data_IF_363837555231
#
_entry.id   IF_363837555231
#
_cell.length_a   1.000
_cell.length_b   1.000
_cell.length_c   1.000
_cell.angle_alpha   90.00
_cell.angle_beta   90.00
_cell.angle_gamma   90.00
#
_symmetry.space_group_name_H-M   'P 1'
#
loop_
_entity.id
_entity.type
_entity.pdbx_description
1 polymer ?
#
# COMPACT_ATOMS: atom_id res chain seq x y z
N UNK A 1 12.66 9.94 -47.95
CA UNK A 1 14.00 9.04 -47.69
C UNK A 1 14.13 8.31 -49.10
N UNK A 2 15.24 8.35 -48.94
CA UNK A 2 15.54 7.46 -50.31
C UNK A 2 15.28 5.93 -50.61
N UNK A 3 14.82 5.47 -49.35
CA UNK A 3 14.93 3.89 -49.26
C UNK A 3 14.01 4.00 -48.01
N UNK A 4 13.10 2.46 -48.16
CA UNK A 4 12.05 1.79 -47.46
C UNK A 4 12.29 1.33 -45.72
N UNK A 5 11.68 1.13 -45.45
CA UNK A 5 11.80 0.62 -44.26
C UNK A 5 12.45 -0.74 -44.22
N UNK A 6 11.86 -1.75 -44.88
CA UNK A 6 11.92 -2.32 -44.83
C UNK A 6 13.41 -2.98 -45.82
N UNK A 7 13.79 -2.32 -46.82
CA UNK A 7 15.24 -2.28 -47.18
C UNK A 7 16.31 -2.29 -46.19
N UNK A 8 16.00 -1.26 -45.35
CA UNK A 8 17.05 -0.94 -44.11
C UNK A 8 16.81 -2.19 -43.20
N UNK A 9 15.60 -2.77 -42.64
CA UNK A 9 15.24 -3.82 -42.36
C UNK A 9 16.17 -5.03 -42.82
N UNK A 10 16.08 -5.28 -44.06
CA UNK A 10 16.88 -6.32 -44.42
C UNK A 10 18.34 -6.07 -44.70
N UNK A 11 18.76 -4.76 -44.67
CA UNK A 11 20.68 -4.57 -44.73
C UNK A 11 20.68 -5.01 -42.99
N UNK A 12 19.87 -4.20 -42.36
CA UNK A 12 20.81 -4.55 -40.46
C UNK A 12 20.45 -5.95 -39.87
N UNK A 13 19.28 -6.51 -39.97
CA UNK A 13 19.17 -7.95 -40.23
C UNK A 13 20.06 -8.96 -40.96
N UNK A 14 20.64 -8.67 -42.01
CA UNK A 14 22.08 -9.14 -43.01
C UNK A 14 23.29 -8.78 -42.09
N UNK A 15 23.41 -7.96 -41.62
CA UNK A 15 24.35 -7.73 -40.81
C UNK A 15 24.55 -7.91 -39.53
N UNK A 16 23.59 -8.05 -38.68
CA UNK A 16 23.18 -8.95 -37.19
C UNK A 16 22.96 -10.75 -37.65
N UNK A 17 22.80 -10.94 -38.42
CA UNK A 17 22.94 -12.76 -39.03
C UNK A 17 24.25 -13.15 -39.26
N UNK A 18 25.14 -11.87 -39.89
CA UNK A 18 26.35 -12.34 -40.06
C UNK A 18 27.68 -11.68 -38.64
N UNK A 19 27.10 -11.01 -38.08
CA UNK A 19 28.11 -10.87 -37.01
C UNK A 19 27.60 -11.98 -35.90
N UNK A 20 26.56 -11.94 -35.81
CA UNK A 20 26.09 -13.46 -34.57
C UNK A 20 25.40 -14.91 -35.14
N UNK A 21 26.18 -15.82 -35.69
CA UNK A 21 26.23 -17.12 -36.07
C UNK A 21 24.52 -17.51 -35.40
N UNK A 22 24.78 -17.42 -34.13
CA UNK A 22 23.22 -18.41 -33.64
C UNK A 22 22.34 -17.45 -33.65
N UNK A 23 22.36 -16.53 -34.10
CA UNK A 23 20.94 -15.75 -34.63
C UNK A 23 20.14 -16.26 -36.07
N UNK A 24 19.08 -16.31 -35.68
CA UNK A 24 18.00 -16.25 -36.78
C UNK A 24 16.92 -15.08 -36.63
N UNK A 25 16.79 -14.57 -37.77
CA UNK A 25 15.21 -14.06 -38.00
C UNK A 25 13.61 -14.49 -37.63
N UNK A 26 12.98 -13.90 -36.47
CA UNK A 26 11.91 -14.38 -36.04
C UNK A 26 10.86 -13.07 -36.12
N UNK A 27 9.64 -12.85 -37.20
CA UNK A 27 9.20 -11.74 -37.63
C UNK A 27 8.02 -11.72 -36.26
N UNK A 28 7.78 -13.00 -35.78
CA UNK A 28 6.32 -12.90 -34.99
C UNK A 28 6.72 -12.90 -33.85
N UNK A 29 7.54 -13.32 -33.09
CA UNK A 29 8.14 -14.00 -31.93
C UNK A 29 9.42 -13.73 -31.45
N UNK A 30 9.93 -12.53 -32.01
CA UNK A 30 11.78 -12.52 -31.86
C UNK A 30 11.62 -12.65 -29.81
N UNK A 31 13.16 -13.23 -29.76
CA UNK A 31 13.61 -12.99 -28.28
C UNK A 31 14.11 -11.74 -28.26
N UNK A 32 14.63 -11.05 -29.38
CA UNK A 32 14.86 -9.79 -29.33
C UNK A 32 14.40 -8.74 -30.51
N UNK A 33 14.03 -7.68 -30.36
CA UNK A 33 13.28 -6.81 -31.35
C UNK A 33 14.68 -5.45 -31.21
N UNK A 34 15.43 -5.07 -32.51
CA UNK A 34 16.80 -4.20 -32.29
C UNK A 34 15.29 -2.80 -33.38
N UNK A 35 15.22 -1.79 -32.30
CA UNK A 35 14.41 -1.23 -33.14
C UNK A 35 15.03 0.03 -33.57
N UNK A 36 15.27 0.78 -34.78
CA UNK A 36 16.29 2.01 -35.41
C UNK A 36 15.10 3.08 -35.64
N UNK A 37 15.21 4.22 -34.70
CA UNK A 37 14.50 5.27 -35.53
C UNK A 37 15.91 6.62 -36.42
N UNK A 38 14.98 6.42 -37.64
CA UNK A 38 15.72 7.29 -38.34
C UNK A 38 15.19 8.87 -38.57
N UNK A 39 15.82 9.83 -38.40
CA UNK A 39 15.35 11.40 -38.50
C UNK A 39 16.07 12.23 -38.76
N UNK A 40 15.84 12.18 -40.47
CA UNK A 40 16.45 13.12 -41.36
C UNK A 40 18.21 12.53 -41.34
N UNK A 41 19.10 13.03 -41.32
CA UNK A 41 20.44 12.41 -40.82
C UNK A 41 21.10 11.48 -40.19
N UNK A 42 20.22 11.60 -38.59
CA UNK A 42 20.36 10.36 -37.68
C UNK A 42 19.77 9.62 -37.49
N UNK A 43 20.78 8.81 -37.02
CA UNK A 43 19.99 6.92 -37.13
C UNK A 43 20.11 6.59 -35.27
N UNK A 44 19.24 6.75 -34.82
CA UNK A 44 19.26 6.32 -33.28
C UNK A 44 18.66 4.73 -33.38
N UNK A 45 19.29 4.48 -31.89
CA UNK A 45 19.05 2.19 -31.64
C UNK A 45 18.67 2.55 -30.19
N UNK A 46 17.19 2.16 -30.36
CA UNK A 46 16.78 2.34 -28.81
C UNK A 46 17.18 0.64 -27.66
N UNK A 47 18.00 1.21 -27.28
CA UNK A 47 18.46 0.61 -26.06
C UNK A 47 17.41 -0.04 -24.99
N UNK A 48 16.38 0.50 -24.50
CA UNK A 48 15.65 0.19 -23.94
C UNK A 48 13.99 0.52 -24.01
N UNK A 49 12.65 0.43 -24.03
CA UNK A 49 11.85 0.93 -23.86
C UNK A 49 11.04 0.66 -22.32
N UNK A 50 11.06 1.82 -21.86
CA UNK A 50 10.26 2.24 -20.71
C UNK A 50 9.16 2.28 -20.32
N UNK A 51 7.94 1.18 -20.18
CA UNK A 51 6.65 1.15 -20.11
C UNK A 51 5.87 2.22 -18.83
N UNK A 52 5.20 3.25 -19.51
CA UNK A 52 4.86 4.47 -18.54
C UNK A 52 3.76 3.76 -17.73
N UNK A 53 3.65 4.72 -16.41
CA UNK A 53 2.03 4.14 -15.57
C UNK A 53 1.22 4.03 -16.69
N UNK A 54 1.02 5.20 -17.75
CA UNK A 54 -0.59 5.57 -18.32
C UNK A 54 -1.11 6.29 -17.43
N UNK A 55 -2.43 6.47 -17.70
CA UNK A 55 -3.54 7.30 -16.95
C UNK A 55 -2.95 8.96 -17.42
N UNK A 56 -3.64 9.74 -16.13
CA UNK A 56 -3.39 11.27 -16.53
C UNK A 56 -2.45 11.69 -15.59
N UNK A 57 -2.03 12.93 -15.95
CA UNK A 57 -0.77 13.61 -15.07
C UNK A 57 -1.31 13.94 -13.78
N UNK A 58 -0.37 14.12 -13.06
CA UNK A 58 -0.82 13.84 -11.48
C UNK A 58 -1.58 15.47 -10.98
N UNK A 59 -2.68 15.15 -10.35
CA UNK A 59 -3.54 16.46 -10.24
C UNK A 59 -4.35 17.25 -11.35
N UNK A 60 -4.38 16.61 -12.29
CA UNK A 60 -5.36 17.39 -13.45
C UNK A 60 -6.78 17.07 -13.34
N UNK A 61 -7.15 16.27 -11.97
CA UNK A 61 -8.22 15.79 -11.90
C UNK A 61 -8.95 16.41 -10.43
N UNK A 62 -8.32 16.86 -9.82
CA UNK A 62 -8.86 17.19 -8.85
C UNK A 62 -8.16 16.71 -7.16
N UNK A 63 -8.77 17.14 -6.40
CA UNK A 63 -7.92 16.17 -5.04
C UNK A 63 -9.51 15.27 -4.26
N UNK A 64 -9.00 14.11 -3.53
CA UNK A 64 -9.70 13.14 -3.23
C UNK A 64 -8.80 12.38 -2.02
N UNK A 65 -9.87 11.65 -0.90
CA UNK A 65 -9.61 11.36 0.12
C UNK A 65 -9.64 9.52 0.06
N UNK A 66 -8.64 9.25 0.21
CA UNK A 66 -8.50 7.34 -0.26
C UNK A 66 -8.75 7.35 1.41
N UNK A 67 -9.36 6.20 1.86
CA UNK A 67 -9.28 5.66 3.16
C UNK A 67 -8.40 4.11 2.48
N UNK A 68 -7.07 4.54 3.67
CA UNK A 68 -6.09 3.37 3.89
C UNK A 68 -6.49 2.58 4.91
N UNK A 69 -6.13 1.05 4.82
CA UNK A 69 -6.44 0.30 5.95
C UNK A 69 -5.29 -0.54 6.15
N UNK A 70 -4.27 -0.34 5.20
CA UNK A 70 -3.33 -1.39 5.02
C UNK A 70 -2.98 -2.22 4.43
N UNK A 71 -4.71 -2.69 4.26
CA UNK A 71 -4.78 -4.23 3.04
C UNK A 71 -4.11 -3.75 1.60
N UNK A 72 -4.64 -5.22 1.04
CA UNK A 72 -4.58 -4.98 -0.44
C UNK A 72 -5.06 -3.87 -0.90
N UNK A 73 -6.42 -4.10 -0.60
CA UNK A 73 -7.71 -3.52 -1.30
C UNK A 73 -7.64 -1.78 -1.53
N UNK A 74 -7.20 -1.32 -0.48
CA UNK A 74 -7.14 -0.07 -0.22
C UNK A 74 -5.63 0.28 -0.45
N UNK A 75 -4.44 -0.40 -0.63
CA UNK A 75 -3.61 0.36 -1.38
C UNK A 75 -3.50 0.25 -3.05
N UNK A 76 -4.53 -0.68 -3.07
CA UNK A 76 -4.56 -0.62 -4.67
C UNK A 76 -5.40 0.38 -5.22
N UNK A 77 -6.39 0.39 -4.94
CA UNK A 77 -7.66 1.64 -4.87
C UNK A 77 -6.70 3.31 -4.98
N UNK A 78 -6.33 3.32 -3.93
CA UNK A 78 -5.17 4.38 -3.66
C UNK A 78 -4.49 4.63 -4.63
N UNK A 79 -3.40 3.49 -5.57
CA UNK A 79 -2.46 3.59 -6.36
C UNK A 79 -3.83 4.21 -8.10
N UNK A 80 -4.86 3.46 -7.81
CA UNK A 80 -5.62 3.61 -9.47
C UNK A 80 -6.23 4.96 -9.35
N UNK A 81 -6.14 5.70 -8.30
CA UNK A 81 -6.93 7.15 -7.74
C UNK A 81 -5.18 7.81 -8.58
N UNK A 82 -4.69 7.69 -7.91
CA UNK A 82 -3.20 8.60 -8.52
C UNK A 82 -2.92 8.12 -10.01
N UNK A 83 -2.63 6.84 -10.65
CA UNK A 83 -2.87 6.42 -12.05
C UNK A 83 -3.82 7.39 -12.74
N UNK A 84 -4.94 7.99 -12.31
CA UNK A 84 -6.09 8.41 -12.70
C UNK A 84 -5.58 10.07 -12.75
N UNK A 85 -4.55 10.46 -12.13
CA UNK A 85 -4.40 11.97 -12.25
C UNK A 85 -5.21 13.08 -10.59
N UNK A 86 -5.23 11.89 -10.09
CA UNK A 86 -5.92 12.62 -8.54
C UNK A 86 -5.02 12.65 -7.67
N UNK A 87 -4.95 13.84 -6.94
CA UNK A 87 -4.45 14.66 -6.26
C UNK A 87 -4.74 13.59 -4.50
N UNK A 88 -3.95 12.68 -4.46
CA UNK A 88 -4.42 11.43 -3.46
C UNK A 88 -4.04 12.02 -1.86
N UNK A 89 -5.29 12.26 -0.99
CA UNK A 89 -4.69 12.18 0.55
C UNK A 89 -5.30 10.97 0.92
N UNK A 90 -4.47 10.60 2.11
CA UNK A 90 -4.73 9.39 2.53
C UNK A 90 -5.57 9.69 3.90
N UNK A 91 -6.36 9.04 4.48
CA UNK A 91 -7.34 8.82 5.45
C UNK A 91 -7.12 7.30 6.46
N UNK A 92 -6.75 7.46 7.44
CA UNK A 92 -6.68 6.11 8.26
C UNK A 92 -7.69 5.93 9.57
N UNK A 93 -8.35 5.22 9.51
CA UNK A 93 -9.23 4.86 10.49
C UNK A 93 -8.61 4.22 11.86
N UNK A 94 -7.60 4.44 12.57
CA UNK A 94 -6.79 3.68 13.45
C UNK A 94 -8.01 3.06 14.40
N UNK A 95 -7.95 1.88 14.49
CA UNK A 95 -7.93 0.68 15.47
C UNK A 95 -7.63 -0.36 16.09
N UNK A 96 -5.99 -0.21 16.01
CA UNK A 96 -5.51 -1.25 16.16
C UNK A 96 -4.11 -0.60 16.79
N UNK A 97 -4.17 0.82 17.03
CA UNK A 97 -3.38 1.44 18.24
C UNK A 97 -1.85 1.37 17.27
N UNK A 98 -1.11 2.13 17.68
CA UNK A 98 0.20 2.71 16.67
C UNK A 98 0.71 1.48 16.27
N UNK A 99 1.26 0.33 16.58
CA UNK A 99 1.40 -0.86 15.46
C UNK A 99 0.85 -0.56 14.04
N UNK A 100 -0.34 -0.55 14.32
CA UNK A 100 -1.01 -0.50 12.42
C UNK A 100 -1.25 0.71 11.79
N UNK A 101 -1.05 2.04 12.68
CA UNK A 101 -0.92 3.61 12.45
C UNK A 101 0.61 3.62 11.48
N UNK A 102 1.44 2.83 12.05
CA UNK A 102 3.23 2.82 11.68
C UNK A 102 3.06 1.85 10.29
N UNK A 103 2.63 0.89 10.05
CA UNK A 103 2.63 -0.26 8.64
C UNK A 103 1.47 1.14 7.86
N UNK A 104 0.38 1.86 8.14
CA UNK A 104 -0.32 2.25 7.13
C UNK A 104 0.43 3.69 6.49
N UNK A 105 1.19 4.08 7.47
CA UNK A 105 2.37 5.61 7.58
C UNK A 105 3.02 5.24 6.43
N UNK A 106 3.91 3.94 6.57
CA UNK A 106 4.95 3.21 5.69
C UNK A 106 4.64 3.19 4.34
N UNK A 107 2.96 1.98 3.99
CA UNK A 107 2.60 2.00 2.99
C UNK A 107 2.03 3.50 2.48
N UNK A 108 1.82 4.40 3.04
CA UNK A 108 1.00 5.55 2.23
C UNK A 108 2.55 6.57 2.12
N UNK A 109 3.51 6.60 2.49
CA UNK A 109 4.70 6.82 2.29
C UNK A 109 5.36 6.42 0.98
N UNK A 110 5.26 5.45 0.59
CA UNK A 110 5.75 4.34 -0.30
C UNK A 110 4.94 4.66 -1.78
N UNK A 111 3.53 4.78 -1.52
CA UNK A 111 2.65 4.86 -2.90
C UNK A 111 3.10 6.41 -3.29
N UNK A 112 3.44 7.38 -1.96
CA UNK A 112 3.47 8.77 -2.27
C UNK A 112 4.93 8.95 -2.79
N UNK A 113 5.62 8.38 -2.48
CA UNK A 113 7.40 8.59 -3.03
C UNK A 113 6.97 7.82 -4.55
N UNK A 114 6.69 6.69 -4.46
CA UNK A 114 6.75 6.12 -6.05
C UNK A 114 6.08 6.94 -6.90
N UNK A 115 4.74 7.19 -6.49
CA UNK A 115 3.17 7.41 -7.95
C UNK A 115 3.16 8.73 -7.80
N UNK A 116 3.51 9.79 -6.58
CA UNK A 116 2.68 11.23 -6.68
C UNK A 116 3.52 11.88 -6.02
N UNK A 117 5.11 11.81 -5.52
CA UNK A 117 6.22 12.73 -5.46
C UNK A 117 6.09 14.12 -5.92
N UNK A 118 5.46 14.31 -6.93
CA UNK A 118 5.47 15.76 -7.20
C UNK A 118 4.46 16.55 -6.69
N UNK A 119 3.24 16.19 -5.93
CA UNK A 119 2.00 16.60 -5.43
C UNK A 119 2.37 16.39 -3.43
N UNK A 120 2.41 17.83 -2.50
CA UNK A 120 2.14 17.54 -1.66
C UNK A 120 0.69 17.17 -1.20
N UNK A 121 0.84 15.95 -0.63
CA UNK A 121 -0.62 15.40 -0.03
C UNK A 121 -0.49 15.21 1.48
N UNK A 122 -1.57 14.73 1.96
CA UNK A 122 -1.59 14.92 3.97
C UNK A 122 -2.12 13.89 3.84
N UNK A 123 -1.82 13.24 5.14
CA UNK A 123 -2.03 11.84 6.11
C UNK A 123 -2.60 11.93 6.81
N UNK A 124 -4.25 11.57 7.25
CA UNK A 124 -4.79 11.81 8.03
C UNK A 124 -5.25 10.46 8.93
N UNK A 125 -4.42 10.48 9.98
CA UNK A 125 -4.97 9.58 11.25
C UNK A 125 -6.30 10.21 12.65
N UNK A 126 -6.89 9.26 12.25
CA UNK A 126 -8.31 9.31 12.92
C UNK A 126 -8.47 8.15 14.26
N UNK A 127 -8.54 8.78 15.60
CA UNK A 127 -8.52 7.87 16.52
C UNK A 127 -9.79 7.41 16.91
N UNK A 128 -9.93 5.90 16.08
CA UNK A 128 -11.70 5.39 15.98
C UNK A 128 -11.57 4.05 17.14
N UNK A 129 -10.89 3.85 17.80
CA UNK A 129 -11.18 3.14 18.89
C UNK A 129 -12.38 3.25 19.43
N UNK A 130 -12.83 4.81 20.30
CA UNK A 130 -13.68 4.97 21.30
C UNK A 130 -14.91 4.87 20.42
N UNK A 131 -14.97 4.93 19.12
CA UNK A 131 -16.12 4.61 18.44
C UNK A 131 -16.53 3.18 18.17
N UNK A 132 -15.64 2.27 18.00
CA UNK A 132 -15.76 1.30 17.69
C UNK A 132 -16.10 0.67 19.27
N UNK A 133 -15.61 0.92 20.39
CA UNK A 133 -16.31 0.62 21.53
C UNK A 133 -17.70 0.59 21.95
N UNK A 134 -18.64 2.23 21.36
CA UNK A 134 -19.22 2.69 21.65
C UNK A 134 -20.19 1.79 20.68
N UNK A 135 -20.07 1.49 19.47
CA UNK A 135 -20.46 0.63 18.52
C UNK A 135 -20.92 -1.19 19.27
N UNK A 136 -20.01 -1.36 19.91
CA UNK A 136 -19.54 -2.75 20.49
C UNK A 136 -20.77 -2.64 21.52
N UNK A 137 -20.86 -1.89 22.62
CA UNK A 137 -21.80 -1.46 23.39
C UNK A 137 -23.06 -1.52 23.64
N UNK A 138 -23.76 -0.37 21.77
CA UNK A 138 -25.29 -0.13 21.49
C UNK A 138 -25.76 -0.83 20.71
N UNK A 139 -24.64 -1.51 19.51
CA UNK A 139 -25.64 -1.91 17.91
C UNK A 139 -25.58 -3.50 18.13
N UNK A 140 -26.66 -3.57 17.46
CA UNK A 140 -26.78 -5.15 17.25
C UNK A 140 -25.50 -5.76 16.73
N UNK A 141 -25.13 -6.57 17.01
CA UNK A 141 -23.91 -7.35 16.30
C UNK A 141 -23.75 -7.84 14.69
N UNK A 142 -25.46 -7.83 14.36
CA UNK A 142 -25.44 -8.23 12.88
C UNK A 142 -25.31 -7.02 12.42
N UNK A 143 -25.89 -5.73 12.88
CA UNK A 143 -25.51 -4.53 11.70
C UNK A 143 -24.46 -3.84 11.74
N UNK A 144 -23.31 -4.29 13.14
CA UNK A 144 -21.99 -3.37 13.46
C UNK A 144 -21.42 -3.14 12.09
N UNK A 145 -20.95 -3.96 11.25
CA UNK A 145 -20.10 -3.58 10.04
C UNK A 145 -20.68 -3.15 9.17
N UNK A 146 -22.07 -2.45 9.08
CA UNK A 146 -22.37 -1.60 7.98
C UNK A 146 -22.76 -0.13 8.73
N UNK A 147 -22.76 -0.43 10.06
CA UNK A 147 -22.95 0.84 10.62
C UNK A 147 -21.29 1.48 11.05
N UNK A 148 -20.36 0.66 11.26
CA UNK A 148 -19.19 1.06 11.29
C UNK A 148 -18.65 1.43 10.21
N UNK A 149 -18.96 1.39 8.56
CA UNK A 149 -18.67 1.74 7.63
C UNK A 149 -19.35 3.13 7.34
N UNK A 150 -20.49 3.21 7.55
CA UNK A 150 -21.31 4.47 7.71
C UNK A 150 -20.85 5.41 8.47
N UNK A 151 -20.22 5.50 9.80
CA UNK A 151 -19.38 6.50 10.45
C UNK A 151 -18.26 6.69 9.95
N UNK A 152 -17.35 5.68 9.54
CA UNK A 152 -16.20 6.30 8.95
C UNK A 152 -16.61 6.72 7.55
N UNK A 153 -17.80 6.76 6.44
CA UNK A 153 -18.03 7.70 5.84
C UNK A 153 -18.55 9.06 5.63
N UNK A 154 -19.05 8.59 7.40
CA UNK A 154 -19.64 10.47 7.93
C UNK A 154 -18.37 10.90 8.20
N UNK A 155 -17.37 10.66 8.83
CA UNK A 155 -16.24 11.17 9.56
C UNK A 155 -15.32 11.64 8.19
N UNK A 156 -15.28 10.63 7.09
CA UNK A 156 -14.26 10.76 5.85
C UNK A 156 -15.01 12.20 5.03
N UNK A 157 -15.86 12.02 5.60
CA UNK A 157 -17.17 13.16 4.46
C UNK A 157 -16.66 14.63 5.12
N UNK A 158 -16.94 14.92 5.86
CA UNK A 158 -16.63 16.17 7.00
C UNK A 158 -14.74 16.24 6.82
N UNK A 159 -13.95 15.75 7.00
CA UNK A 159 -12.67 15.68 6.46
C UNK A 159 -12.35 15.88 4.96
N UNK A 160 -12.92 15.44 3.98
CA UNK A 160 -13.24 15.68 2.48
C UNK A 160 -13.14 17.05 2.80
N UNK A 161 -13.99 17.65 3.19
CA UNK A 161 -14.88 19.36 2.68
C UNK A 161 -13.86 19.87 3.38
N UNK A 162 -13.02 19.53 4.94
CA UNK A 162 -11.87 20.49 4.89
C UNK A 162 -10.38 20.63 4.43
N UNK A 163 -10.36 19.47 3.34
CA UNK A 163 -9.27 19.30 2.92
C UNK A 163 -9.74 19.67 1.37
N UNK A 164 -11.02 19.93 1.16
CA UNK A 164 -11.78 20.33 0.24
C UNK A 164 -11.27 19.34 -1.18
N UNK A 165 -11.18 17.97 -1.02
CA UNK A 165 -11.56 17.05 -1.49
C UNK A 165 -12.65 16.73 -2.30
N UNK A 166 -12.65 16.62 -3.84
CA UNK A 166 -14.06 16.42 -4.34
C UNK A 166 -14.88 14.79 -4.15
N UNK A 167 -14.02 14.01 -4.14
CA UNK A 167 -14.30 12.66 -3.49
C UNK A 167 -13.70 11.90 -2.82
N UNK A 168 -14.45 10.89 -2.26
CA UNK A 168 -13.83 9.73 -1.37
C UNK A 168 -13.63 8.10 -2.47
N UNK A 169 -12.45 7.94 -1.95
CA UNK A 169 -12.16 6.68 -2.49
C UNK A 169 -11.80 5.46 -1.63
N UNK A 170 -12.05 3.97 -1.87
CA UNK A 170 -12.63 3.66 -1.11
C UNK A 170 -11.92 2.15 -1.79
N UNK A 171 -11.79 1.37 -0.76
CA UNK A 171 -10.99 -0.35 -1.86
C UNK A 171 -12.08 -1.42 -1.65
N UNK A 172 -13.28 -1.17 -1.87
CA UNK A 172 -14.62 -2.26 -1.40
C UNK A 172 -14.74 -2.62 -2.44
N UNK A 173 -14.59 -4.25 -3.04
CA UNK A 173 -14.99 -5.21 -4.12
C UNK A 173 -16.30 -5.86 -3.62
N UNK A 174 -17.15 -5.69 -4.56
CA UNK A 174 -18.89 -6.38 -4.16
C UNK A 174 -18.83 -7.90 -4.31
N UNK A 175 -19.04 -7.62 -2.78
CA UNK A 175 -19.29 -9.01 -1.89
C UNK A 175 -18.34 -9.82 -1.92
N UNK A 176 -17.15 -9.07 -1.34
CA UNK A 176 -16.35 -10.11 -0.63
C UNK A 176 -16.40 -10.04 0.60
N UNK A 177 -17.14 -9.19 1.51
CA UNK A 177 -17.26 -9.15 2.46
C UNK A 177 -18.96 -9.39 3.06
N UNK A 178 -19.62 -9.48 4.20
CA UNK A 178 -21.26 -9.16 4.47
C UNK A 178 -21.44 -7.52 3.96
N UNK A 179 -20.55 -6.71 4.47
CA UNK A 179 -20.88 -5.33 4.37
C UNK A 179 -20.80 -4.39 3.35
N UNK A 180 -19.82 -5.18 2.07
CA UNK A 180 -20.22 -4.87 0.64
C UNK A 180 -20.76 -5.45 -0.10
N UNK A 181 -22.05 -6.07 0.26
CA UNK A 181 -22.97 -6.45 -0.67
C UNK A 181 -23.44 -5.44 -1.16
N UNK A 182 -24.06 -5.50 -2.61
CA UNK A 182 -25.02 -3.96 -3.10
C UNK A 182 -26.18 -3.30 -2.19
N UNK A 183 -27.11 -4.23 -1.65
CA UNK A 183 -27.80 -3.40 -0.47
C UNK A 183 -27.35 -2.83 0.86
N UNK A 184 -26.37 -3.16 1.00
CA UNK A 184 -24.98 -2.74 2.19
C UNK A 184 -24.48 -1.43 2.13
N UNK A 185 -23.84 -1.63 0.42
CA UNK A 185 -23.18 -0.85 0.17
C UNK A 185 -24.47 0.69 -0.17
N UNK A 186 -25.10 0.55 -0.87
CA UNK A 186 -26.31 1.54 -0.99
C UNK A 186 -26.44 1.89 0.25
N UNK A 187 -27.18 1.41 0.96
CA UNK A 187 -27.25 2.25 2.62
C UNK A 187 -25.63 2.97 3.23
N UNK A 188 -24.60 2.65 3.17
CA UNK A 188 -23.37 3.25 3.24
C UNK A 188 -23.03 4.42 2.54
N UNK A 189 -23.47 4.78 1.33
CA UNK A 189 -23.30 5.69 0.30
C UNK A 189 -24.49 6.85 0.51
N UNK A 190 -25.99 6.38 1.29
CA UNK A 190 -26.48 7.10 1.93
C UNK A 190 -26.47 8.39 2.65
N UNK A 191 -25.20 8.32 3.23
CA UNK A 191 -24.93 9.32 4.53
C UNK A 191 -23.24 10.13 4.08
N UNK A 192 -22.89 9.96 2.93
CA UNK A 192 -22.19 11.26 2.28
C UNK A 192 -22.53 11.63 1.08
N UNK A 193 -22.51 12.97 1.14
CA UNK A 193 -23.08 14.01 -0.21
C UNK A 193 -22.21 14.36 -1.01
N UNK A 194 -21.13 12.97 -0.62
CA UNK A 194 -19.55 13.29 -1.65
C UNK A 194 -19.85 11.86 -3.00
N UNK A 195 -18.90 12.37 -3.70
CA UNK A 195 -19.00 10.79 -4.45
C UNK A 195 -17.91 9.94 -4.21
N UNK A 196 -18.54 8.99 -4.16
CA UNK A 196 -18.04 7.94 -3.52
C UNK A 196 -17.12 6.62 -4.55
N UNK A 197 -16.03 7.02 -5.13
CA UNK A 197 -15.09 6.08 -5.98
C UNK A 197 -14.89 4.78 -5.39
N UNK A 198 -14.75 3.69 -6.09
CA UNK A 198 -14.75 2.44 -5.99
C UNK A 198 -13.97 1.57 -7.29
N UNK A 199 -12.90 2.41 -6.95
CA UNK A 199 -11.88 1.47 -8.31
C UNK A 199 -11.58 0.20 -8.68
N UNK A 200 -12.26 -0.56 -7.59
CA UNK A 200 -12.27 -2.42 -7.13
C UNK A 200 -13.38 -2.85 -6.98
N UNK A 201 -14.34 -2.66 -7.50
CA UNK A 201 -15.96 -2.53 -7.23
C UNK A 201 -16.18 -3.56 -8.18
N UNK A 202 -15.75 -4.15 -9.43
CA UNK A 202 -15.83 -5.44 -10.11
C UNK A 202 -14.70 -6.10 -10.00
N UNK A 203 -14.00 -6.28 -9.46
CA UNK A 203 -12.31 -6.59 -9.50
C UNK A 203 -12.31 -7.95 -8.76
N UNK A 204 -11.81 -8.80 -9.06
CA UNK A 204 -11.89 -10.12 -8.74
C UNK A 204 -10.26 -10.01 -7.47
N UNK A 205 -10.41 -11.03 -6.44
CA UNK A 205 -9.28 -10.55 -5.25
C UNK A 205 -8.16 -11.55 -5.88
N UNK A 206 -7.79 -11.81 -7.25
CA UNK A 206 -6.48 -12.64 -7.86
C UNK A 206 -5.91 -11.01 -8.67
N UNK A 207 -6.98 -10.53 -9.31
CA UNK A 207 -6.90 -8.93 -9.96
C UNK A 207 -6.08 -8.61 -8.76
N UNK A 208 -6.67 -8.30 -7.70
CA UNK A 208 -6.41 -7.06 -7.02
C UNK A 208 -4.78 -7.58 -6.03
N UNK A 209 -4.57 -8.75 -5.70
CA UNK A 209 -3.15 -9.36 -5.30
C UNK A 209 -2.30 -9.16 -6.72
N UNK A 210 -2.68 -9.92 -7.49
CA UNK A 210 -1.58 -9.31 -9.19
C UNK A 210 -0.93 -7.95 -8.99
N UNK A 211 -2.20 -7.07 -9.16
CA UNK A 211 -1.60 -5.36 -8.86
C UNK A 211 -1.16 -5.02 -8.14
N UNK A 212 -1.40 -5.18 -6.66
CA UNK A 212 -0.46 -5.18 -5.26
C UNK A 212 0.74 -5.47 -5.67
N UNK A 213 1.11 -6.86 -6.00
CA UNK A 213 2.00 -7.05 -6.16
C UNK A 213 3.36 -6.42 -7.62
N UNK A 214 2.37 -5.90 -8.76
CA UNK A 214 3.08 -5.19 -9.86
C UNK A 214 3.85 -3.82 -8.89
N UNK A 215 2.53 -3.55 -8.10
CA UNK A 215 2.70 -1.97 -7.60
C UNK A 215 3.88 -1.90 -6.28
N UNK A 216 3.95 -2.83 -5.94
CA UNK A 216 4.81 -3.26 -4.48
C UNK A 216 4.57 -3.21 -2.98
N UNK A 217 3.21 -3.23 -3.05
CA UNK A 217 2.30 -2.75 -1.99
C UNK A 217 1.78 -4.37 -1.64
N UNK A 218 2.28 -5.72 -1.87
CA UNK A 218 1.89 -6.84 -1.38
C UNK A 218 2.53 -7.01 -0.30
N UNK A 219 3.77 -6.65 0.08
CA UNK A 219 4.95 -6.92 1.41
C UNK A 219 4.19 -6.12 2.65
N UNK A 220 3.47 -4.71 2.40
CA UNK A 220 2.70 -4.46 3.13
C UNK A 220 1.56 -5.20 3.66
N UNK A 221 0.27 -5.63 2.80
CA UNK A 221 -0.66 -5.79 3.45
C UNK A 221 -0.44 -7.62 3.73
N UNK A 222 0.45 -8.05 3.57
CA UNK A 222 0.93 -9.41 4.34
C UNK A 222 1.19 -9.44 5.79
N UNK A 223 1.63 -7.99 5.83
CA UNK A 223 2.68 -7.87 7.37
C UNK A 223 1.11 -7.00 8.25
N UNK A 224 -0.18 -6.62 7.97
CA UNK A 224 -0.87 -6.16 8.48
C UNK A 224 -2.41 -6.75 9.05
N UNK A 225 -2.62 -6.93 10.09
CA UNK A 225 -3.48 -7.68 10.28
C UNK A 225 -4.89 -6.77 9.94
N UNK A 226 -6.01 -7.34 9.47
CA UNK A 226 -7.52 -6.81 9.21
C UNK A 226 -8.63 -6.98 10.58
N UNK A 227 -8.23 -5.29 10.60
CA UNK A 227 -9.19 -5.37 12.26
C UNK A 227 -11.02 -5.00 11.80
N UNK A 228 -11.05 -4.78 10.83
CA UNK A 228 -12.58 -4.63 10.30
C UNK A 228 -13.42 -5.35 10.21
N UNK A 229 -12.39 -7.02 10.43
CA UNK A 229 -13.38 -8.24 10.03
C UNK A 229 -14.08 -8.67 11.53
N UNK A 230 -13.24 -8.20 12.80
CA UNK A 230 -13.62 -8.71 14.05
C UNK A 230 -14.11 -8.60 14.26
N UNK A 231 -15.23 -7.28 14.03
CA UNK A 231 -16.50 -6.34 14.64
C UNK A 231 -17.96 -7.35 15.02
N UNK A 232 -18.15 -8.25 13.49
CA UNK A 232 -19.69 -8.63 13.37
C UNK A 232 -19.39 -9.99 14.04
N UNK A 233 -20.54 -10.41 14.59
CA UNK A 233 -20.60 -11.85 14.68
C UNK A 233 -21.79 -11.69 13.87
N UNK A 234 -22.06 -13.04 12.59
CA UNK A 234 -23.09 -13.25 11.79
C UNK A 234 -23.61 -12.63 10.98
N UNK A 235 -22.87 -11.23 10.31
CA UNK A 235 -23.32 -10.24 10.03
C UNK A 235 -24.07 -10.30 8.73
N UNK A 236 -25.33 -9.29 8.95
CA UNK A 236 -26.08 -9.45 7.25
C UNK A 236 -25.87 -8.98 6.31
N UNK A 237 -25.73 -9.47 5.22
CA UNK A 237 -26.01 -9.42 3.69
C UNK A 237 -26.93 -8.50 2.76
N UNK A 238 -28.41 -8.25 3.86
CA UNK A 238 -29.04 -7.45 3.44
C UNK A 238 -29.81 -6.68 4.85
N UNK A 239 -29.04 -5.84 4.85
CA UNK A 239 -29.50 -4.69 5.96
C UNK A 239 -30.60 -4.20 5.26
N UNK A 240 -31.80 -3.79 5.73
CA UNK A 240 -32.93 -3.10 5.80
C UNK A 240 -32.58 -1.18 6.74
N UNK A 241 -33.14 -0.39 5.50
CA UNK A 241 -32.74 1.01 5.72
C UNK A 241 -33.37 1.40 7.44
N UNK A 242 -34.34 0.92 7.56
CA UNK A 242 -35.16 1.27 8.95
C UNK A 242 -34.55 0.58 9.99
N UNK A 243 -34.11 -0.47 9.58
CA UNK A 243 -33.51 -1.32 10.99
C UNK A 243 -32.02 -0.63 11.08
N UNK A 244 -31.07 -0.08 9.67
CA UNK A 244 -29.80 0.10 10.29
C UNK A 244 -29.74 1.73 10.94
N UNK A 245 -31.16 2.38 10.89
CA UNK A 245 -31.43 4.24 10.78
C UNK A 245 -31.84 3.82 12.56
N UNK A 246 -32.55 2.92 12.83
CA UNK A 246 -32.88 2.27 14.34
C UNK A 246 -31.95 1.94 14.85
N UNK A 247 -30.54 1.44 14.28
CA UNK A 247 -29.58 1.12 15.28
C UNK A 247 -28.58 2.28 15.77
N UNK A 248 -28.65 3.36 14.46
CA UNK A 248 -27.65 4.58 14.62
C UNK A 248 -28.65 5.54 15.47
N UNK A 249 -29.62 5.54 15.55
CA UNK A 249 -30.48 6.10 16.80
C UNK A 249 -30.13 5.93 18.15
N UNK A 250 -29.24 4.39 18.50
CA UNK A 250 -28.42 4.29 20.01
C UNK A 250 -27.20 4.66 19.75
N UNK A 251 -26.54 4.58 18.75
CA UNK A 251 -24.95 5.59 18.75
C UNK A 251 -25.42 6.99 19.61
N UNK A 252 -24.29 7.05 20.03
CA UNK A 252 -23.76 8.46 20.63
C UNK A 252 -22.78 9.72 19.67
N UNK A 253 -23.26 10.10 18.87
CA UNK A 253 -22.72 10.89 17.67
C UNK A 253 -21.74 11.75 18.53
N UNK A 254 -21.44 12.25 19.77
CA UNK A 254 -20.84 13.21 20.73
C UNK A 254 -19.39 12.34 20.69
N UNK A 255 -19.37 11.10 20.32
CA UNK A 255 -18.11 10.13 20.18
C UNK A 255 -17.21 10.24 18.84
N UNK A 256 -17.99 10.29 17.88
CA UNK A 256 -17.66 10.25 16.50
C UNK A 256 -17.04 11.98 15.96
N UNK A 257 -18.03 12.74 16.84
CA UNK A 257 -17.60 14.22 16.68
C UNK A 257 -15.88 14.70 17.12
N UNK A 258 -15.99 13.51 18.67
CA UNK A 258 -14.72 13.95 19.23
C UNK A 258 -13.48 13.25 18.16
N UNK A 259 -14.07 12.18 17.62
CA UNK A 259 -12.75 11.39 17.19
C UNK A 259 -12.47 11.80 15.71
N UNK A 260 -13.34 13.09 15.20
CA UNK A 260 -13.33 13.48 14.26
C UNK A 260 -12.46 14.76 14.10
N UNK A 261 -12.61 15.91 15.52
CA UNK A 261 -11.96 16.58 16.23
C UNK A 261 -10.05 16.10 17.24
N UNK A 262 -10.50 15.17 17.33
CA UNK A 262 -8.96 14.57 17.58
C UNK A 262 -7.99 13.98 16.35
N UNK A 263 -8.56 13.84 15.61
CA UNK A 263 -7.87 13.46 14.35
C UNK A 263 -6.48 14.70 13.79
N UNK A 264 -5.68 13.57 13.82
CA UNK A 264 -4.18 14.24 13.17
C UNK A 264 -4.06 14.48 11.85
N UNK A 265 -3.56 15.82 11.08
CA UNK A 265 -3.08 16.03 9.71
C UNK A 265 -1.98 16.24 9.96
N UNK A 266 -1.03 15.35 8.89
CA UNK A 266 0.09 15.67 8.77
C UNK A 266 0.35 15.62 7.02
N UNK A 267 1.61 16.58 7.27
CA UNK A 267 2.34 16.29 5.55
C UNK A 267 2.92 15.34 5.09
N UNK A 268 2.70 14.60 3.74
CA UNK A 268 3.04 13.10 3.74
C UNK A 268 4.70 12.98 4.00
N UNK A 269 5.49 13.94 3.91
CA UNK A 269 7.01 14.40 3.58
C UNK A 269 7.24 14.29 5.29
N UNK A 270 6.54 14.18 6.36
CA UNK A 270 6.96 14.02 7.66
C UNK A 270 6.09 12.98 8.46
N UNK A 271 5.30 12.41 7.87
CA UNK A 271 4.54 11.26 8.73
C UNK A 271 5.79 10.24 9.26
N UNK A 272 6.78 10.09 9.01
CA UNK A 272 7.63 8.80 9.29
C UNK A 272 9.01 9.28 10.28
N UNK A 273 8.92 11.51 10.07
CA UNK A 273 10.14 11.39 11.05
C UNK A 273 9.94 11.69 12.27
N UNK A 274 8.38 11.65 12.80
CA UNK A 274 7.85 11.82 14.02
C UNK A 274 7.41 10.06 14.86
N UNK A 275 8.04 9.29 13.99
CA UNK A 275 7.71 8.45 14.31
C UNK A 275 9.26 7.72 15.38
N UNK A 276 8.52 8.12 16.51
CA UNK A 276 9.40 7.94 17.92
C UNK A 276 9.05 6.50 18.09
N UNK A 277 10.82 5.80 17.96
CA UNK A 277 10.43 4.12 17.90
C UNK A 277 9.74 3.78 19.78
N UNK A 278 8.98 3.80 19.76
CA UNK A 278 8.04 2.91 21.53
C UNK A 278 8.93 1.97 21.60
N UNK A 279 9.94 1.42 20.64
CA UNK A 279 10.24 -0.27 20.66
C UNK A 279 11.49 0.00 21.60
N UNK A 280 11.73 -0.88 22.57
CA UNK A 280 13.14 -0.46 23.10
C UNK A 280 14.04 -1.86 22.37
N UNK A 281 14.01 -1.69 21.29
CA UNK A 281 14.64 -2.87 21.11
C UNK A 281 16.52 -2.55 20.75
N UNK A 282 17.23 -3.22 20.82
CA UNK A 282 18.62 -3.23 21.38
C UNK A 282 19.11 -2.34 19.56
N UNK A 283 19.90 -1.69 19.61
CA UNK A 283 20.58 -1.17 18.39
C UNK A 283 22.20 -2.25 18.13
N UNK A 284 22.53 -2.10 16.79
CA UNK A 284 23.77 -2.48 16.85
C UNK A 284 24.35 -1.68 15.63
N UNK A 285 25.26 -0.42 15.66
CA UNK A 285 26.22 0.28 14.60
C UNK A 285 27.04 -0.36 14.20
N UNK A 286 27.54 -1.59 14.34
CA UNK A 286 28.95 -2.09 14.18
C UNK A 286 28.68 -3.62 13.99
N UNK A 287 28.14 -4.19 13.13
CA UNK A 287 27.79 -6.15 13.15
C UNK A 287 29.05 -7.02 13.33
N UNK A 288 29.03 -7.84 14.33
CA UNK A 288 29.71 -8.74 14.65
C UNK A 288 30.52 -9.44 13.47
N UNK A 289 31.13 -9.81 13.15
CA UNK A 289 31.60 -11.19 11.99
C UNK A 289 30.64 -12.36 11.83
N UNK A 290 29.96 -12.65 13.29
CA UNK A 290 29.28 -13.95 13.08
C UNK A 290 27.89 -13.55 13.23
N UNK A 291 27.32 -11.93 13.02
CA UNK A 291 26.11 -11.78 12.72
C UNK A 291 25.53 -12.12 11.33
N UNK A 292 24.45 -12.55 11.25
CA UNK A 292 23.98 -12.71 10.40
C UNK A 292 22.95 -11.02 10.14
N UNK A 293 22.68 -10.56 8.88
CA UNK A 293 22.03 -9.41 8.47
C UNK A 293 20.66 -9.97 7.53
N UNK A 294 19.78 -9.57 7.98
CA UNK A 294 18.19 -9.65 7.44
C UNK A 294 17.87 -8.53 6.81
N UNK A 295 18.59 -8.05 5.44
CA UNK A 295 17.81 -7.61 4.63
C UNK A 295 16.46 -7.40 4.64
N UNK A 296 15.60 -6.36 5.21
CA UNK A 296 14.15 -6.26 4.97
C UNK A 296 13.73 -5.29 4.46
N UNK A 297 14.59 -4.74 3.53
CA UNK A 297 14.20 -3.31 2.10
C UNK A 297 13.29 -3.76 1.24
N UNK A 298 12.57 -3.02 0.64
CA UNK A 298 11.57 -3.34 -0.14
C UNK A 298 12.29 -4.04 -1.15
N UNK A 299 12.11 -4.70 -2.37
CA UNK A 299 12.18 -5.64 -2.90
C UNK A 299 12.82 -4.87 -4.28
N UNK A 300 12.73 -3.31 -4.36
CA UNK A 300 13.28 -2.70 -5.47
C UNK A 300 14.23 -1.77 -5.03
N UNK A 301 14.35 -2.01 -4.03
CA UNK A 301 16.45 -1.49 -3.54
C UNK A 301 17.16 -2.73 -4.08
N UNK A 302 17.61 -2.27 -4.78
CA UNK A 302 18.52 -3.75 -5.38
C UNK A 302 20.10 -3.52 -4.77
N UNK A 303 20.83 -1.88 -4.64
CA UNK A 303 21.97 -1.30 -4.16
C UNK A 303 21.90 -2.55 -2.82
N UNK A 304 22.98 -3.38 -3.08
CA UNK A 304 24.24 -3.98 -1.98
C UNK A 304 24.47 -3.53 -0.99
N UNK A 305 24.42 -4.34 0.66
CA UNK A 305 24.77 -3.40 1.43
C UNK A 305 26.24 -3.21 2.06
N UNK A 306 26.69 -2.38 2.74
CA UNK A 306 28.24 -2.62 2.68
C UNK A 306 29.16 -3.23 3.59
N UNK A 307 28.38 -4.09 3.74
CA UNK A 307 28.56 -5.64 4.90
C UNK A 307 29.15 -7.03 4.45
N UNK A 308 30.36 -6.63 3.80
CA UNK A 308 31.06 -7.57 3.07
C UNK A 308 31.71 -8.75 3.91
N UNK A 309 31.66 -8.95 4.93
CA UNK A 309 32.18 -9.83 5.62
C UNK A 309 30.61 -10.52 6.39
N UNK A 310 29.39 -10.03 6.90
CA UNK A 310 28.61 -10.30 6.72
C UNK A 310 27.88 -11.53 6.07
N UNK A 311 26.91 -12.56 6.46
CA UNK A 311 25.87 -13.06 5.82
C UNK A 311 25.02 -12.17 5.78
N UNK A 312 24.60 -11.86 4.83
CA UNK A 312 23.55 -11.05 4.32
C UNK A 312 22.48 -11.84 3.67
N UNK A 313 20.94 -11.88 4.07
CA UNK A 313 19.82 -12.79 3.54
C UNK A 313 19.12 -11.60 3.80
N UNK A 314 18.37 -11.73 1.93
CA UNK A 314 17.52 -10.60 1.69
C UNK A 314 16.14 -11.38 1.70
N UNK A 315 15.18 -10.88 2.69
CA UNK A 315 14.22 -11.43 3.18
C UNK A 315 12.82 -10.50 3.26
N UNK A 316 11.88 -10.89 2.43
CA UNK A 316 10.79 -9.94 2.85
C UNK A 316 10.73 -9.80 4.32
N UNK A 317 10.28 -8.52 5.26
CA UNK A 317 10.10 -8.73 6.18
C UNK A 317 8.83 -9.52 7.11
N UNK A 318 7.62 -9.60 6.02
CA UNK A 318 6.68 -10.52 6.25
C UNK A 318 7.26 -12.34 6.44
N UNK A 319 7.68 -12.46 6.15
CA UNK A 319 8.84 -14.06 5.96
C UNK A 319 9.74 -13.98 6.92
N UNK A 320 10.55 -13.01 7.85
CA UNK A 320 11.30 -13.04 9.16
C UNK A 320 11.30 -14.05 9.92
N UNK A 321 10.22 -14.19 9.95
CA UNK A 321 9.19 -15.05 11.83
C UNK A 321 10.20 -16.72 10.68
N UNK A 322 9.62 -17.09 9.54
CA UNK A 322 9.39 -18.67 8.90
C UNK A 322 10.96 -18.89 8.22
N UNK A 323 11.86 -17.46 8.60
CA UNK A 323 13.41 -17.76 8.50
C UNK A 323 13.76 -18.12 9.41
N UNK A 324 13.57 -17.08 11.07
CA UNK A 324 14.21 -17.15 12.05
C UNK A 324 13.69 -18.83 13.07
N UNK A 325 12.55 -19.37 12.42
CA UNK A 325 12.17 -20.96 12.89
C UNK A 325 12.71 -21.96 12.69
N UNK A 326 13.72 -21.87 11.46
CA UNK A 326 14.83 -22.77 10.83
C UNK A 326 16.62 -22.61 11.54
N UNK A 327 16.69 -21.13 12.26
CA UNK A 327 17.72 -20.54 12.38
C UNK A 327 18.16 -21.59 14.19
N UNK A 328 19.49 -21.27 14.30
CA UNK A 328 19.92 -21.46 15.81
C UNK A 328 19.78 -20.33 16.66
N UNK A 329 19.26 -20.86 17.75
CA UNK A 329 19.02 -19.75 18.98
C UNK A 329 19.57 -19.53 19.42
N UNK A 330 21.50 -19.80 19.39
CA UNK A 330 22.42 -18.69 19.39
C UNK A 330 23.21 -17.84 18.74
N UNK A 331 22.30 -18.29 17.29
CA UNK A 331 22.79 -17.08 15.99
C UNK A 331 22.20 -15.53 16.41
N UNK A 332 22.70 -14.73 16.23
CA UNK A 332 22.22 -13.47 16.58
C UNK A 332 21.99 -12.83 15.25
N UNK A 333 20.64 -12.03 14.75
CA UNK A 333 20.34 -11.64 13.82
C UNK A 333 20.04 -10.29 13.92
N UNK A 334 20.69 -9.53 12.82
CA UNK A 334 20.24 -8.23 12.84
C UNK A 334 19.23 -7.49 11.47
N UNK A 335 18.00 -7.09 11.86
CA UNK A 335 17.47 -6.49 10.96
C UNK A 335 17.62 -5.35 10.31
N UNK A 336 17.97 -4.86 9.87
CA UNK A 336 17.98 -3.81 8.54
C UNK A 336 17.06 -3.69 8.03
N UNK A 337 16.73 -1.79 7.99
CA UNK A 337 16.32 -1.39 6.75
C UNK A 337 16.40 0.17 6.63
N UNK A 338 15.89 0.98 5.66
CA UNK A 338 16.65 2.23 5.21
C UNK A 338 16.25 3.60 6.28
N UNK A 339 15.54 3.39 6.88
CA UNK A 339 14.62 4.19 8.34
C UNK A 339 15.00 4.03 9.60
N UNK A 340 15.43 2.45 9.95
CA UNK A 340 15.26 1.81 11.08
C UNK A 340 14.00 1.39 11.47
N UNK A 341 12.63 1.88 11.05
CA UNK A 341 11.62 2.21 11.61
C UNK A 341 10.65 0.39 11.01
N UNK A 342 10.68 0.00 10.03
CA UNK A 342 10.59 -1.54 10.04
C UNK A 342 10.94 -2.47 10.92
N UNK A 343 12.63 -1.85 10.81
CA UNK A 343 13.70 -3.21 11.31
C UNK A 343 12.73 -2.78 13.02
N UNK A 344 12.67 -1.83 13.68
CA UNK A 344 12.72 -1.44 15.31
C UNK A 344 11.26 -2.45 15.67
N UNK A 345 9.94 -2.38 14.36
CA UNK A 345 8.91 -2.75 14.55
C UNK A 345 9.00 -4.32 14.37
N UNK A 346 9.34 -4.95 13.74
CA UNK A 346 9.76 -6.40 13.51
C UNK A 346 10.73 -6.95 14.43
N UNK A 347 11.40 -6.46 14.83
CA UNK A 347 12.35 -6.53 16.22
C UNK A 347 11.82 -6.98 17.81
N UNK A 348 10.56 -5.80 17.79
CA UNK A 348 9.80 -5.67 18.85
C UNK A 348 8.44 -6.89 18.75
N UNK A 349 8.34 -6.89 17.80
CA UNK A 349 7.22 -8.00 17.59
C UNK A 349 7.70 -9.52 17.63
N UNK A 350 8.73 -9.88 16.93
CA UNK A 350 9.40 -10.61 17.24
C UNK A 350 10.10 -11.17 18.66
N UNK A 351 10.56 -10.03 19.17
CA UNK A 351 11.00 -10.37 20.70
C UNK A 351 9.99 -10.84 21.40
N UNK A 352 8.61 -10.23 21.39
CA UNK A 352 7.43 -10.22 22.42
C UNK A 352 6.97 -11.55 21.75
N UNK A 353 7.47 -12.65 20.50
CA UNK A 353 6.92 -14.10 20.05
C UNK A 353 8.15 -15.10 20.83
N UNK A 354 9.21 -14.55 21.74
CA UNK A 354 10.34 -15.06 22.31
C UNK A 354 11.60 -15.14 21.73
N UNK A 355 11.83 -14.54 20.20
CA UNK A 355 13.19 -14.44 19.33
C UNK A 355 13.92 -13.65 20.74
N UNK A 356 14.82 -13.75 21.47
CA UNK A 356 15.82 -12.70 21.84
C UNK A 356 16.93 -12.37 21.35
N UNK A 357 17.42 -12.84 20.55
CA UNK A 357 18.50 -12.98 19.42
C UNK A 357 18.12 -12.15 18.25
N UNK A 358 17.57 -11.29 18.21
CA UNK A 358 17.19 -10.58 16.68
C UNK A 358 16.72 -9.02 17.39
N UNK A 359 17.88 -8.07 16.99
CA UNK A 359 18.28 -6.85 17.34
C UNK A 359 17.84 -5.98 15.58
N UNK A 360 18.52 -4.49 16.09
CA UNK A 360 18.11 -3.78 14.62
C UNK A 360 19.66 -3.30 14.45
N UNK A 361 19.82 -3.28 13.34
CA UNK A 361 21.31 -2.66 12.58
C UNK A 361 20.86 -1.08 12.30
N UNK A 362 21.69 -0.88 13.27
CA UNK A 362 21.33 1.28 12.53
C UNK A 362 22.24 1.10 11.31
N UNK A 363 20.78 2.11 10.78
CA UNK A 363 20.98 2.55 9.61
C UNK A 363 22.23 3.54 9.61
N UNK A 364 23.31 3.38 8.54
CA UNK A 364 24.46 4.62 8.92
C UNK A 364 24.02 5.53 7.74
#
# INVERSE_FOLDING_TARGET
HDFKSYELEQLLGGHLLHAVPSASVDLHNPDVTVDVHINQDQADMVSEVIQGIGGFPMGTQGQVLSLLSGGFDSGVSSYMSMKRGFKTHFCFFNLGGANHEIGVKQLADFLWRKYSYSHRVKFINVPFEPVVAEILSTIDHTHMGVILKRLMIRAADQIAQSLKASALVTGESLAQVSSQTLPNLNLIDQVSEQLIIRPLIVSDKQEIIATAKRIGTESFALSMPEYCAVISDRPTSNAKSQKIEAEEQKFNFAVLDQAIADATIEPIDKILDAIETPFQTKEVSTPAKTDVILDIRHSENEKPLPFTHNQVIRVPFYKVDKTLDKADDEQRFLLYCERGVMSHMQAAQLQSKGYQNVMVLKAS
#
